data_IF_626667120495
#
_entry.id   IF_626667120495
#
_cell.length_a   1.000
_cell.length_b   1.000
_cell.length_c   1.000
_cell.angle_alpha   90.00
_cell.angle_beta   90.00
_cell.angle_gamma   90.00
#
_symmetry.space_group_name_H-M   'P 1'
#
loop_
_entity.id
_entity.type
_entity.pdbx_description
1 polymer ?
#
# COMPACT_ATOMS: atom_id res chain seq x y z
N UNK A 1 -12.43 30.75 20.90
CA UNK A 1 -12.66 29.48 21.04
C UNK A 1 -10.59 29.64 21.51
N UNK A 2 -10.86 28.22 22.57
CA UNK A 2 -9.69 28.20 23.84
C UNK A 2 -9.30 27.20 23.02
N UNK A 3 -7.93 27.43 22.29
CA UNK A 3 -6.39 27.00 21.96
C UNK A 3 -6.35 26.27 23.32
N UNK A 4 -5.75 24.95 22.74
CA UNK A 4 -4.98 23.79 23.46
C UNK A 4 -3.61 23.95 24.40
N UNK A 5 -3.61 23.90 25.02
CA UNK A 5 -2.15 24.26 25.82
C UNK A 5 -0.72 23.67 25.18
N UNK A 6 -0.67 22.92 23.75
CA UNK A 6 0.61 22.77 23.37
C UNK A 6 0.23 22.94 21.95
N UNK A 7 -0.25 24.01 21.86
CA UNK A 7 -0.13 24.76 20.58
C UNK A 7 1.33 25.51 20.00
N UNK A 8 1.46 24.69 18.81
CA UNK A 8 2.95 25.36 18.37
C UNK A 8 2.73 26.00 17.61
N UNK A 9 3.32 27.07 17.18
CA UNK A 9 3.43 28.83 16.43
C UNK A 9 4.48 28.53 15.99
N UNK A 10 3.64 29.51 14.76
CA UNK A 10 4.68 29.60 13.23
C UNK A 10 4.99 31.39 13.58
N UNK A 11 6.18 31.81 13.27
CA UNK A 11 6.47 33.30 13.34
C UNK A 11 7.16 33.87 12.08
N UNK A 12 7.12 35.26 11.74
CA UNK A 12 7.88 35.25 10.85
C UNK A 12 9.05 36.52 10.76
N UNK A 13 9.81 36.42 10.35
CA UNK A 13 10.40 37.82 10.11
C UNK A 13 9.66 39.08 9.49
N UNK A 14 9.86 40.03 9.78
CA UNK A 14 9.48 41.30 8.82
C UNK A 14 10.67 41.70 7.98
N UNK A 15 10.62 42.12 7.14
CA UNK A 15 11.80 42.38 6.26
C UNK A 15 13.13 43.59 7.33
N UNK A 16 12.15 44.16 7.98
CA UNK A 16 13.61 45.15 8.90
C UNK A 16 14.27 44.33 9.90
N UNK A 17 13.84 43.36 10.22
CA UNK A 17 14.28 42.18 10.88
C UNK A 17 15.55 41.24 10.24
N UNK A 18 15.44 41.25 9.02
CA UNK A 18 16.10 40.44 7.94
C UNK A 18 17.58 41.13 8.02
N UNK A 19 18.23 40.51 7.89
CA UNK A 19 19.77 41.12 7.80
C UNK A 19 20.57 40.23 6.49
N UNK A 20 21.25 41.32 6.07
CA UNK A 20 22.19 40.27 5.15
C UNK A 20 22.99 39.64 5.31
N UNK A 21 23.32 38.78 4.68
CA UNK A 21 24.10 37.31 5.31
C UNK A 21 23.44 36.02 6.39
N UNK A 22 22.19 36.72 6.70
CA UNK A 22 21.64 35.70 7.60
C UNK A 22 20.91 34.81 6.79
N UNK A 23 21.41 33.15 7.37
CA UNK A 23 20.57 32.21 7.02
C UNK A 23 19.74 31.17 7.96
N UNK A 24 18.92 30.40 6.93
CA UNK A 24 17.97 29.22 7.55
C UNK A 24 18.14 28.43 7.19
N UNK A 25 17.90 26.74 7.64
CA UNK A 25 17.48 25.63 7.37
C UNK A 25 16.60 24.99 7.74
N UNK A 26 16.26 23.94 6.78
CA UNK A 26 15.09 22.89 6.85
C UNK A 26 15.75 21.65 6.55
N UNK A 27 16.10 20.26 7.43
CA UNK A 27 16.28 18.95 7.08
C UNK A 27 14.86 18.25 6.66
N UNK A 28 15.05 17.84 5.67
CA UNK A 28 13.42 16.40 5.30
C UNK A 28 14.47 15.05 4.66
N UNK A 29 14.00 13.97 5.33
CA UNK A 29 14.64 12.89 4.75
C UNK A 29 13.77 12.27 3.97
N UNK A 30 14.10 11.85 2.49
CA UNK A 30 12.88 11.51 1.13
C UNK A 30 12.81 10.35 1.41
N UNK A 31 11.46 9.63 1.36
CA UNK A 31 10.52 8.27 1.44
C UNK A 31 10.26 8.02 0.21
N UNK A 32 9.83 6.96 -0.25
CA UNK A 32 8.95 6.35 -1.23
C UNK A 32 7.73 7.27 -1.36
N UNK A 33 6.82 7.17 0.08
CA UNK A 33 5.40 8.20 -0.30
C UNK A 33 5.82 9.53 -0.60
N UNK A 34 7.03 10.36 -0.21
CA UNK A 34 7.43 11.41 -0.85
C UNK A 34 7.43 11.25 -2.34
N UNK A 35 8.08 10.88 -2.64
CA UNK A 35 8.17 10.37 -4.35
C UNK A 35 7.05 10.10 -4.80
N UNK A 36 6.05 9.26 -4.29
CA UNK A 36 4.28 9.05 -4.44
C UNK A 36 3.17 10.04 -4.88
N UNK A 37 3.95 10.61 -3.32
CA UNK A 37 2.75 11.81 -3.60
C UNK A 37 3.03 12.94 -4.09
N UNK A 38 4.48 13.27 -4.44
CA UNK A 38 5.03 14.34 -5.23
C UNK A 38 4.31 13.73 -7.01
N UNK A 39 4.56 12.53 -7.75
CA UNK A 39 3.95 12.11 -8.83
C UNK A 39 2.45 12.32 -9.32
N UNK A 40 1.44 11.82 -7.70
CA UNK A 40 0.33 12.08 -7.93
C UNK A 40 -0.42 13.55 -7.41
N UNK A 41 0.35 14.28 -7.30
CA UNK A 41 -0.04 15.46 -6.96
C UNK A 41 0.37 16.56 -8.62
N UNK A 42 2.19 15.85 -8.77
CA UNK A 42 2.29 16.93 -9.78
C UNK A 42 1.77 16.18 -11.47
N UNK A 43 1.25 15.38 -11.37
CA UNK A 43 1.36 14.67 -12.23
C UNK A 43 2.54 13.45 -13.10
N UNK A 44 3.60 14.16 -12.78
CA UNK A 44 4.98 13.53 -13.12
C UNK A 44 5.37 12.42 -13.08
N UNK A 45 5.09 11.67 -13.63
CA UNK A 45 4.81 9.83 -13.92
C UNK A 45 6.08 8.97 -14.17
N UNK A 46 7.28 9.56 -14.63
CA UNK A 46 8.03 9.47 -15.39
C UNK A 46 8.64 8.05 -14.71
N UNK A 47 9.21 7.10 -15.02
CA UNK A 47 8.84 6.07 -14.34
C UNK A 47 10.54 5.68 -13.69
N UNK A 48 11.41 6.49 -14.19
CA UNK A 48 12.57 7.11 -13.33
C UNK A 48 12.14 7.04 -11.93
N UNK A 49 11.53 7.05 -11.57
CA UNK A 49 10.44 7.41 -10.19
C UNK A 49 9.23 6.41 -9.72
N UNK A 50 9.22 5.85 -10.58
CA UNK A 50 8.24 4.98 -9.93
C UNK A 50 8.24 3.40 -9.99
N UNK A 51 9.02 3.54 -11.26
CA UNK A 51 9.58 1.60 -11.78
C UNK A 51 10.69 1.63 -11.55
N UNK A 52 11.45 0.71 -10.19
CA UNK A 52 12.58 0.12 -9.94
C UNK A 52 13.35 -0.69 -11.19
N UNK A 53 12.65 -1.63 -12.38
CA UNK A 53 12.97 -2.20 -12.69
C UNK A 53 13.44 -1.27 -13.72
N UNK A 54 12.92 -0.34 -14.73
CA UNK A 54 13.70 0.88 -15.76
C UNK A 54 14.20 1.24 -15.26
N UNK A 55 14.38 1.75 -13.62
CA UNK A 55 15.26 3.21 -13.22
C UNK A 55 16.63 2.23 -12.83
N UNK A 56 16.72 1.08 -12.96
CA UNK A 56 17.97 0.78 -13.01
C UNK A 56 18.80 0.27 -14.28
N UNK A 57 17.51 0.21 -15.21
CA UNK A 57 18.52 0.34 -16.48
C UNK A 57 18.72 1.66 -17.15
N UNK A 58 18.78 2.37 -16.56
CA UNK A 58 19.13 4.18 -16.51
C UNK A 58 20.14 4.37 -15.87
N UNK A 59 20.64 5.83 -16.14
CA UNK A 59 22.06 5.89 -15.85
C UNK A 59 21.80 6.04 -14.07
N UNK A 60 20.61 6.19 -13.44
CA UNK A 60 20.82 6.40 -11.79
C UNK A 60 20.46 5.11 -11.25
N UNK A 61 20.68 3.40 -11.99
CA UNK A 61 20.77 2.87 -11.33
C UNK A 61 20.03 2.73 -9.89
N UNK A 62 18.57 2.76 -10.42
CA UNK A 62 17.35 2.56 -9.01
C UNK A 62 16.60 3.63 -8.99
N UNK A 63 15.63 4.20 -8.14
CA UNK A 63 14.57 4.83 -8.46
C UNK A 63 15.49 6.31 -7.31
N UNK A 64 15.12 7.46 -8.37
CA UNK A 64 15.65 8.85 -7.88
C UNK A 64 13.86 9.40 -7.42
N UNK A 65 13.99 10.42 -6.42
CA UNK A 65 13.36 11.23 -6.25
C UNK A 65 13.35 12.83 -7.32
N UNK A 66 12.33 13.39 -7.54
CA UNK A 66 12.02 14.30 -8.18
C UNK A 66 12.57 15.46 -8.31
N UNK A 67 13.47 16.27 -9.00
CA UNK A 67 14.64 17.30 -9.02
C UNK A 67 13.15 18.51 -8.08
N UNK A 68 12.51 18.46 -8.56
CA UNK A 68 11.69 19.49 -8.24
C UNK A 68 10.90 19.38 -6.35
N UNK A 69 11.02 18.18 -6.26
CA UNK A 69 10.89 17.79 -4.85
C UNK A 69 11.75 18.83 -3.74
N UNK A 70 13.01 18.87 -4.50
CA UNK A 70 14.30 19.96 -3.59
C UNK A 70 13.72 21.49 -3.85
N UNK A 71 13.44 21.82 -4.84
CA UNK A 71 12.55 23.43 -4.71
C UNK A 71 11.04 23.00 -4.05
N UNK A 72 10.12 22.26 -4.04
CA UNK A 72 9.22 22.25 -2.91
C UNK A 72 9.73 22.34 -1.28
N UNK A 73 11.01 22.42 -1.04
CA UNK A 73 11.42 22.19 0.27
C UNK A 73 11.87 23.22 0.61
N UNK A 74 12.44 24.19 -0.43
CA UNK A 74 12.94 25.83 -0.99
C UNK A 74 11.67 26.47 -0.14
N UNK A 75 10.79 26.05 -1.12
CA UNK A 75 9.35 26.62 -0.60
C UNK A 75 9.01 26.70 0.85
N UNK A 76 8.89 25.46 1.21
CA UNK A 76 8.33 25.42 2.37
C UNK A 76 9.31 26.06 3.43
N UNK A 77 10.49 26.12 3.28
CA UNK A 77 11.56 26.69 4.23
C UNK A 77 10.91 28.47 4.12
N UNK A 78 10.95 29.08 2.81
CA UNK A 78 10.69 30.54 2.82
C UNK A 78 9.21 30.88 3.58
N UNK A 79 8.34 30.04 2.78
CA UNK A 79 6.86 30.41 3.35
C UNK A 79 6.22 30.24 4.65
N UNK A 80 7.27 29.10 5.43
CA UNK A 80 7.04 28.61 6.40
C UNK A 80 7.73 29.03 7.71
N UNK A 81 9.49 29.07 7.40
CA UNK A 81 10.47 29.05 8.36
C UNK A 81 10.66 30.68 8.43
N UNK A 82 11.66 30.98 6.88
CA UNK A 82 12.30 31.74 6.76
C UNK A 82 12.15 32.47 5.49
N UNK A 83 11.56 34.26 4.87
CA UNK A 83 11.27 34.47 6.07
C UNK A 83 9.87 34.42 6.68
N UNK A 84 9.20 33.39 6.88
CA UNK A 84 7.97 32.73 7.33
C UNK A 84 6.81 33.24 6.93
N UNK A 85 5.52 33.06 7.32
CA UNK A 85 4.37 33.78 6.99
C UNK A 85 4.28 34.77 6.36
N UNK A 86 3.59 35.28 5.88
CA UNK A 86 3.42 36.43 4.62
C UNK A 86 4.63 36.70 3.77
N UNK A 87 5.59 35.82 3.36
CA UNK A 87 6.36 35.71 2.36
C UNK A 87 5.48 35.57 1.30
N UNK A 88 5.67 36.91 0.01
CA UNK A 88 5.41 36.18 -1.41
C UNK A 88 6.59 35.77 -2.52
N UNK A 89 5.94 35.01 -2.63
CA UNK A 89 7.13 33.80 -3.76
C UNK A 89 7.15 34.49 -5.38
N UNK A 90 8.40 35.51 -4.86
CA UNK A 90 7.81 36.14 -6.95
C UNK A 90 9.10 35.60 -7.73
N UNK A 91 10.16 35.34 -7.62
CA UNK A 91 10.92 33.68 -8.94
C UNK A 91 11.92 33.27 -7.65
N UNK A 92 11.91 31.95 -8.83
CA UNK A 92 13.05 30.88 -8.07
C UNK A 92 13.53 30.20 -9.41
N UNK A 93 15.25 30.52 -9.28
CA UNK A 93 16.14 29.75 -10.07
C UNK A 93 15.79 28.25 -9.63
N UNK A 94 16.70 27.58 -10.78
CA UNK A 94 16.92 25.70 -10.28
C UNK A 94 18.05 25.64 -10.96
N UNK A 95 19.33 25.01 -11.04
CA UNK A 95 19.97 23.72 -11.39
C UNK A 95 20.44 22.68 -10.37
N UNK A 96 20.22 21.43 -11.53
CA UNK A 96 20.03 20.26 -11.02
C UNK A 96 21.40 19.20 -10.92
N UNK A 97 22.58 19.26 -10.25
CA UNK A 97 23.33 18.89 -10.12
C UNK A 97 23.57 17.30 -9.66
N UNK A 98 22.42 16.72 -8.68
CA UNK A 98 23.36 15.55 -8.55
C UNK A 98 21.66 14.68 -8.40
N UNK A 99 21.34 13.41 -8.80
CA UNK A 99 20.20 12.36 -8.20
C UNK A 99 19.57 12.48 -6.61
N UNK A 100 18.39 12.84 -6.04
CA UNK A 100 18.30 12.26 -4.64
C UNK A 100 17.88 10.98 -4.73
N UNK A 101 18.32 10.52 -3.50
CA UNK A 101 17.46 8.41 -3.58
C UNK A 101 17.11 8.67 -2.11
N UNK A 102 16.28 7.63 -2.77
CA UNK A 102 15.58 6.73 -1.40
C UNK A 102 16.08 6.52 -0.28
N UNK A 103 15.80 7.76 0.77
CA UNK A 103 16.80 7.65 2.76
C UNK A 103 17.57 8.93 2.98
N UNK A 104 18.07 9.62 1.36
CA UNK A 104 19.08 10.61 1.57
C UNK A 104 18.13 11.71 2.32
N UNK A 105 18.54 12.36 3.50
CA UNK A 105 18.37 13.72 3.97
C UNK A 105 19.01 14.76 3.56
N UNK A 106 18.16 15.70 2.98
CA UNK A 106 18.65 16.64 2.50
C UNK A 106 18.30 17.96 2.93
N UNK A 107 19.39 18.75 3.67
CA UNK A 107 19.90 19.77 3.71
C UNK A 107 19.46 20.91 2.91
N UNK A 108 18.29 22.12 3.20
CA UNK A 108 18.02 23.15 2.41
C UNK A 108 18.54 23.91 3.53
N UNK A 109 19.72 25.24 2.55
CA UNK A 109 19.79 26.20 3.32
C UNK A 109 19.39 27.34 2.47
N UNK A 110 18.89 28.80 2.93
CA UNK A 110 18.47 29.61 2.55
C UNK A 110 19.04 30.79 3.06
N UNK A 111 20.18 31.81 2.21
CA UNK A 111 20.91 32.75 2.84
C UNK A 111 20.66 34.25 2.26
N UNK A 112 20.83 35.58 2.53
CA UNK A 112 19.88 36.26 2.28
C UNK A 112 21.15 36.85 1.51
N UNK A 113 21.14 37.15 0.44
CA UNK A 113 22.05 38.06 -0.76
C UNK A 113 22.56 39.22 -0.40
N UNK A 114 20.93 39.88 -1.17
CA UNK A 114 20.52 41.24 -1.25
C UNK A 114 19.22 41.48 -0.60
N UNK A 115 19.03 43.20 -0.35
CA UNK A 115 17.48 43.69 -0.20
C UNK A 115 17.31 44.70 -0.80
N UNK A 116 15.99 44.84 -1.53
CA UNK A 116 15.24 46.23 -2.32
C UNK A 116 14.83 46.55 -0.97
N UNK A 117 15.15 47.86 -0.65
CA UNK A 117 14.50 48.78 0.44
C UNK A 117 13.52 49.23 -0.50
N UNK A 118 13.11 49.60 -1.60
CA UNK A 118 12.09 50.56 -2.11
C UNK A 118 10.69 49.58 -2.43
N UNK A 119 11.08 48.58 -2.88
CA UNK A 119 10.32 46.86 -3.28
C UNK A 119 9.90 46.18 -2.34
N UNK A 120 10.47 46.11 -0.66
CA UNK A 120 10.95 45.02 0.24
C UNK A 120 10.97 43.94 0.17
N UNK A 121 11.60 43.59 -1.20
CA UNK A 121 12.34 42.19 -1.67
C UNK A 121 13.60 42.17 -1.32
N UNK A 122 13.73 40.74 -1.42
CA UNK A 122 14.64 39.89 -0.23
C UNK A 122 15.18 38.63 -1.87
N UNK A 123 16.58 38.84 -1.83
CA UNK A 123 17.07 37.94 -2.51
C UNK A 123 17.57 36.77 -1.84
N UNK A 124 18.05 35.50 -1.71
CA UNK A 124 18.58 34.42 -1.43
C UNK A 124 19.29 33.75 -1.76
N UNK A 125 20.08 33.38 -2.07
CA UNK A 125 21.32 32.09 -2.38
C UNK A 125 20.73 30.93 -1.41
N UNK A 126 20.41 29.93 -2.59
CA UNK A 126 19.26 28.40 -1.87
C UNK A 126 20.52 27.34 -2.64
N UNK A 127 20.73 26.74 -1.23
CA UNK A 127 21.93 25.21 -1.34
C UNK A 127 20.60 24.23 -0.85
N UNK A 128 20.83 22.97 -1.77
CA UNK A 128 20.23 21.74 -1.27
C UNK A 128 22.02 20.88 -1.26
N UNK A 129 21.77 20.51 0.00
CA UNK A 129 22.79 19.29 0.29
C UNK A 129 22.09 18.23 0.96
N UNK A 130 22.97 16.92 0.47
CA UNK A 130 22.70 15.52 1.07
C UNK A 130 23.37 15.22 2.25
N UNK A 131 22.87 14.09 3.46
CA UNK A 131 24.17 14.26 4.36
C UNK A 131 25.23 13.77 3.95
N UNK A 132 26.08 13.58 2.79
CA UNK A 132 27.55 13.48 3.06
C UNK A 132 27.70 15.14 2.20
N UNK A 133 27.29 15.88 2.33
CA UNK A 133 27.88 17.35 2.18
C UNK A 133 27.64 17.49 0.55
N UNK A 134 26.87 16.11 -0.07
CA UNK A 134 27.16 16.81 -1.44
C UNK A 134 25.44 17.54 -2.51
N UNK A 135 26.31 18.53 -2.72
CA UNK A 135 24.95 19.75 -3.67
C UNK A 135 24.37 19.12 -4.60
N UNK A 136 23.29 18.75 -4.20
CA UNK A 136 21.90 17.89 -5.07
C UNK A 136 21.61 19.12 -5.79
N UNK A 137 21.31 20.63 -5.68
CA UNK A 137 20.60 21.15 -6.53
C UNK A 137 20.62 22.45 -5.80
N UNK A 138 21.05 23.92 -6.72
CA UNK A 138 21.05 25.37 -5.30
C UNK A 138 20.56 26.14 -6.84
N UNK A 139 20.47 27.42 -6.75
CA UNK A 139 20.11 28.34 -7.21
C UNK A 139 19.62 29.23 -6.21
N UNK A 140 18.70 30.74 -6.53
CA UNK A 140 18.34 32.32 -6.06
C UNK A 140 17.07 32.02 -5.95
N UNK A 141 16.10 32.38 -4.88
CA UNK A 141 14.61 32.31 -4.50
C UNK A 141 14.78 34.36 -4.75
N UNK A 142 14.21 34.98 -5.12
CA UNK A 142 13.52 36.57 -4.27
C UNK A 142 12.07 36.19 -4.40
N UNK A 143 12.12 36.87 -3.04
CA UNK A 143 10.40 37.15 -2.63
C UNK A 143 10.39 38.54 -2.04
N UNK A 144 9.10 38.59 -2.08
CA UNK A 144 8.62 39.58 -1.28
C UNK A 144 8.63 39.04 0.17
N UNK A 145 9.76 40.13 1.39
CA UNK A 145 9.01 39.84 2.54
C UNK A 145 7.84 40.28 3.03
N UNK A 146 7.58 39.85 4.46
CA UNK A 146 6.55 40.57 4.97
C UNK A 146 6.73 42.04 5.60
N UNK A 147 6.16 42.80 5.80
CA UNK A 147 6.39 44.11 6.84
C UNK A 147 5.53 43.75 8.45
N UNK A 148 4.77 43.32 8.32
CA UNK A 148 4.21 42.81 9.30
C UNK A 148 4.79 41.81 10.51
N UNK A 149 4.52 41.83 11.42
CA UNK A 149 4.53 40.29 12.39
C UNK A 149 3.47 39.62 11.85
N UNK A 150 3.40 38.07 11.83
CA UNK A 150 2.68 37.11 11.99
C UNK A 150 3.03 36.16 12.39
N UNK A 151 2.36 36.16 13.65
CA UNK A 151 2.08 34.73 14.30
C UNK A 151 0.58 34.10 14.79
N UNK A 152 0.88 32.75 14.02
CA UNK A 152 -0.37 32.01 13.87
C UNK A 152 0.50 30.55 14.58
N UNK A 153 -1.22 29.61 14.87
CA UNK A 153 -1.15 28.60 15.18
C UNK A 153 -0.82 27.87 13.78
N UNK A 154 0.16 26.85 14.17
CA UNK A 154 0.73 26.00 13.04
C UNK A 154 -0.30 24.98 12.83
N UNK A 155 -0.67 24.92 11.16
CA UNK A 155 -1.42 24.26 10.59
C UNK A 155 -0.83 23.00 10.42
N UNK A 156 -1.59 21.70 10.54
CA UNK A 156 -1.04 20.57 10.48
C UNK A 156 -1.42 19.97 9.01
N UNK A 157 -0.24 19.28 8.11
CA UNK A 157 -0.95 19.09 7.08
C UNK A 157 -1.34 18.10 6.83
N UNK A 158 -2.02 17.60 6.16
CA UNK A 158 -2.92 16.60 5.62
C UNK A 158 -2.31 15.68 5.09
N UNK A 159 -2.50 14.07 5.74
CA UNK A 159 -1.60 12.77 5.63
C UNK A 159 -2.45 12.02 4.17
N UNK A 160 -1.53 12.35 3.20
CA UNK A 160 -1.96 11.09 2.26
C UNK A 160 -1.71 9.91 2.63
N UNK A 161 -2.64 8.98 2.47
CA UNK A 161 -2.32 7.61 2.79
C UNK A 161 -2.40 7.25 0.84
N UNK A 162 -1.31 6.62 0.84
CA UNK A 162 -1.83 6.05 -0.98
C UNK A 162 -1.87 4.41 -1.09
N UNK A 163 -3.02 4.34 -1.74
CA UNK A 163 -3.38 2.55 -1.83
C UNK A 163 -3.15 2.16 -3.25
N UNK A 164 -2.41 1.37 -3.34
CA UNK A 164 -2.32 0.34 -4.50
C UNK A 164 -2.75 -0.47 -4.54
N UNK A 165 -4.01 -1.05 -5.34
CA UNK A 165 -4.80 -1.99 -4.96
C UNK A 165 -3.73 -3.75 -5.75
N UNK A 166 -3.73 -2.79 -6.98
CA UNK A 166 -2.88 -3.91 -7.51
C UNK A 166 -1.34 -4.69 -6.69
N UNK A 167 -0.41 -3.85 -6.38
CA UNK A 167 0.29 -3.91 -5.67
C UNK A 167 0.16 -4.49 -4.23
N UNK A 168 -0.81 -4.23 -3.20
CA UNK A 168 -1.91 -5.08 -2.39
C UNK A 168 -1.90 -6.64 -2.65
N UNK A 169 -2.57 -6.79 -4.18
CA UNK A 169 -2.61 -7.97 -4.59
C UNK A 169 -1.93 -8.60 -4.65
N UNK A 170 -0.65 -7.83 -5.48
CA UNK A 170 1.10 -8.90 -5.84
C UNK A 170 1.60 -9.48 -4.14
N UNK A 171 1.54 -8.63 -3.44
CA UNK A 171 2.16 -8.94 -2.01
C UNK A 171 1.45 -10.07 -1.69
N UNK A 172 0.15 -10.00 -1.50
CA UNK A 172 -0.66 -11.40 -0.99
C UNK A 172 -0.60 -12.71 -2.09
N UNK A 173 -0.11 -12.27 -3.58
CA UNK A 173 0.55 -13.82 -4.34
C UNK A 173 1.57 -13.87 -3.85
N UNK A 174 2.95 -13.13 -3.45
CA UNK A 174 4.33 -13.32 -3.18
C UNK A 174 4.55 -13.98 -1.44
N UNK A 175 3.78 -14.51 -0.98
CA UNK A 175 3.29 -15.34 0.14
C UNK A 175 3.65 -16.59 -0.28
N UNK A 176 3.29 -16.83 -1.57
CA UNK A 176 3.10 -18.49 -1.75
C UNK A 176 4.31 -18.87 -2.60
N UNK A 177 5.27 -17.42 -2.67
CA UNK A 177 6.72 -17.63 -3.82
C UNK A 177 7.26 -18.66 -3.10
N UNK A 178 7.64 -19.61 -3.57
CA UNK A 178 8.46 -21.03 -3.61
C UNK A 178 8.05 -21.90 -2.57
N UNK A 179 6.63 -21.85 -2.43
CA UNK A 179 5.70 -23.43 -1.33
C UNK A 179 5.51 -24.07 -1.98
N UNK A 180 5.66 -25.52 -2.20
CA UNK A 180 4.69 -26.22 -2.88
C UNK A 180 3.29 -25.97 -3.28
N UNK A 181 2.81 -26.30 -4.66
CA UNK A 181 1.12 -26.27 -4.40
C UNK A 181 0.48 -26.77 -3.62
N UNK A 182 -0.59 -26.49 -2.64
CA UNK A 182 -1.43 -27.66 -2.26
C UNK A 182 -2.01 -28.51 -2.42
N UNK A 183 -2.32 -29.51 -2.32
CA UNK A 183 -3.47 -30.63 -3.29
C UNK A 183 -5.08 -30.21 -2.68
N UNK A 184 -5.81 -29.48 -3.31
CA UNK A 184 -7.03 -28.99 -2.96
C UNK A 184 -8.14 -29.43 -3.73
N UNK A 185 -9.17 -30.34 -3.00
CA UNK A 185 -10.63 -30.32 -3.39
C UNK A 185 -11.10 -29.34 -3.89
N UNK A 186 -11.91 -29.23 -5.27
CA UNK A 186 -12.38 -28.33 -5.64
C UNK A 186 -13.87 -28.62 -5.59
N UNK A 187 -14.93 -28.30 -4.46
CA UNK A 187 -16.67 -28.70 -4.35
C UNK A 187 -17.11 -28.30 -5.41
N UNK A 188 -17.84 -29.61 -5.96
CA UNK A 188 -18.70 -28.89 -7.20
C UNK A 188 -18.82 -27.09 -8.22
N UNK A 189 -17.59 -27.19 -8.62
CA UNK A 189 -17.63 -26.01 -9.39
C UNK A 189 -18.11 -26.08 -10.98
N UNK A 190 -19.50 -26.23 -10.33
CA UNK A 190 -20.33 -26.22 -11.77
C UNK A 190 -21.36 -24.81 -11.70
N UNK A 191 -19.82 -23.84 -12.05
CA UNK A 191 -20.15 -22.54 -12.52
C UNK A 191 -18.53 -21.83 -12.92
N UNK A 192 -18.91 -21.08 -13.63
CA UNK A 192 -17.81 -20.51 -14.89
C UNK A 192 -16.78 -20.15 -13.54
N UNK A 193 -17.50 -19.19 -12.99
CA UNK A 193 -16.24 -18.43 -11.75
C UNK A 193 -15.42 -19.16 -10.93
N UNK A 194 -16.14 -20.03 -10.19
CA UNK A 194 -15.88 -20.74 -9.19
C UNK A 194 -14.51 -22.27 -10.51
N UNK A 195 -14.93 -22.17 -11.67
CA UNK A 195 -13.99 -23.27 -12.13
C UNK A 195 -12.59 -22.61 -12.92
N UNK A 196 -13.03 -21.12 -13.18
CA UNK A 196 -12.28 -20.69 -13.42
C UNK A 196 -10.82 -19.98 -12.19
N UNK A 197 -11.86 -19.39 -11.21
CA UNK A 197 -10.77 -19.48 -10.13
C UNK A 197 -9.95 -20.42 -9.30
N UNK A 198 -10.66 -21.89 -9.56
CA UNK A 198 -9.72 -22.96 -9.18
C UNK A 198 -8.59 -23.35 -10.32
N UNK A 199 -8.60 -22.64 -11.63
CA UNK A 199 -7.85 -23.18 -12.87
C UNK A 199 -6.72 -21.83 -12.92
N UNK A 200 -7.38 -20.70 -12.71
CA UNK A 200 -6.39 -19.88 -11.98
C UNK A 200 -5.44 -19.69 -11.47
N UNK A 201 -5.63 -19.90 -10.24
CA UNK A 201 -4.80 -20.42 -8.99
C UNK A 201 -3.92 -21.67 -9.35
N UNK A 202 -4.20 -22.69 -9.78
CA UNK A 202 -3.66 -23.75 -10.32
C UNK A 202 -2.28 -23.38 -11.35
N UNK A 203 -2.74 -22.16 -12.18
CA UNK A 203 -1.89 -22.12 -13.17
C UNK A 203 -0.58 -20.97 -12.36
N UNK A 204 -1.07 -20.20 -11.24
CA UNK A 204 -0.24 -19.65 -10.41
C UNK A 204 0.78 -20.58 -9.87
N UNK A 205 0.53 -21.93 -9.47
CA UNK A 205 1.68 -22.87 -9.08
C UNK A 205 0.55 -22.64 -7.73
N UNK A 206 -0.49 -22.08 -6.79
CA UNK A 206 -1.25 -22.36 -5.99
C UNK A 206 -1.76 -23.41 -4.93
N UNK A 207 -1.89 -24.36 -6.01
CA UNK A 207 -2.83 -25.47 -5.86
C UNK A 207 -2.93 -26.48 -6.96
N UNK A 208 -3.19 -27.72 -6.47
CA UNK A 208 -3.49 -29.18 -7.48
C UNK A 208 -4.71 -29.47 -7.13
N UNK A 209 -5.45 -28.94 -8.16
CA UNK A 209 -6.71 -29.52 -7.92
C UNK A 209 -7.29 -30.55 -8.46
N UNK A 210 -8.30 -31.11 -7.91
CA UNK A 210 -9.39 -32.02 -7.71
C UNK A 210 -10.48 -31.72 -7.62
N UNK A 211 -10.82 -31.60 -8.65
CA UNK A 211 -12.27 -31.17 -9.37
C UNK A 211 -13.51 -32.41 -8.92
N UNK A 212 -13.94 -32.48 -7.72
CA UNK A 212 -15.14 -33.47 -7.02
C UNK A 212 -16.56 -32.75 -7.86
N UNK A 213 -17.31 -33.38 -8.47
CA UNK A 213 -18.40 -32.86 -9.21
C UNK A 213 -19.14 -33.85 -10.74
N UNK A 214 -20.48 -33.02 -11.11
CA UNK A 214 -20.69 -34.04 -12.28
C UNK A 214 -19.64 -33.62 -13.35
N UNK A 215 -19.00 -34.70 -14.01
CA UNK A 215 -17.92 -34.50 -14.46
C UNK A 215 -18.46 -33.94 -16.24
N UNK A 216 -19.40 -34.41 -16.77
CA UNK A 216 -20.34 -33.82 -18.03
C UNK A 216 -20.23 -32.29 -18.03
N UNK A 217 -20.72 -31.95 -16.76
CA UNK A 217 -20.95 -30.63 -16.42
C UNK A 217 -20.33 -29.75 -16.44
N UNK A 218 -18.79 -29.89 -15.93
CA UNK A 218 -17.28 -29.48 -15.44
C UNK A 218 -17.11 -29.23 -17.23
N UNK A 219 -17.09 -30.32 -17.22
CA UNK A 219 -16.42 -30.26 -18.88
C UNK A 219 -17.01 -29.15 -20.35
N UNK A 220 -18.47 -29.08 -19.98
CA UNK A 220 -19.50 -28.38 -20.75
C UNK A 220 -19.19 -26.90 -20.68
N UNK A 221 -18.56 -26.58 -19.09
CA UNK A 221 -18.25 -25.07 -18.20
C UNK A 221 -16.91 -24.53 -19.13
N UNK A 222 -16.46 -25.56 -18.65
CA UNK A 222 -14.59 -25.75 -19.16
C UNK A 222 -14.99 -24.82 -20.83
N UNK A 223 -15.71 -26.08 -21.75
CA UNK A 223 -15.72 -25.40 -23.42
C UNK A 223 -16.35 -24.24 -23.16
N UNK A 224 -17.11 -24.09 -22.91
CA UNK A 224 -18.03 -22.60 -23.05
C UNK A 224 -17.14 -21.59 -22.29
N UNK A 225 -16.99 -21.59 -21.36
CA UNK A 225 -15.20 -20.65 -20.62
C UNK A 225 -14.07 -20.12 -21.07
N UNK A 226 -13.96 -21.25 -22.57
CA UNK A 226 -12.53 -21.59 -22.74
C UNK A 226 -11.30 -21.39 -21.43
N UNK A 227 -11.78 -22.55 -21.02
CA UNK A 227 -10.78 -23.03 -19.58
C UNK A 227 -10.78 -24.18 -19.89
N UNK A 228 -8.91 -24.17 -20.30
CA UNK A 228 -8.65 -25.71 -20.20
C UNK A 228 -8.63 -26.47 -18.79
N UNK A 229 -8.59 -28.14 -18.86
CA UNK A 229 -8.72 -28.79 -17.45
C UNK A 229 -7.49 -30.32 -17.64
N UNK A 230 -7.03 -29.98 -19.07
CA UNK A 230 -5.94 -31.02 -19.56
C UNK A 230 -5.23 -31.22 -18.00
N UNK A 231 -5.10 -32.61 -17.66
CA UNK A 231 -4.23 -33.25 -16.78
C UNK A 231 -4.82 -32.59 -15.36
N UNK A 232 -5.87 -32.08 -15.00
CA UNK A 232 -6.52 -31.98 -13.85
C UNK A 232 -7.56 -33.37 -13.41
N UNK A 233 -7.00 -33.62 -12.30
CA UNK A 233 -7.99 -34.99 -11.56
C UNK A 233 -9.50 -34.34 -11.45
N UNK A 234 -10.37 -35.63 -11.95
CA UNK A 234 -11.78 -35.05 -12.11
C UNK A 234 -12.12 -36.53 -11.18
N UNK A 235 -13.20 -36.36 -10.35
CA UNK A 235 -14.07 -37.31 -9.32
C UNK A 235 -15.24 -37.08 -9.33
N UNK A 236 -15.95 -38.01 -10.34
CA UNK A 236 -16.82 -37.82 -11.37
C UNK A 236 -18.01 -38.20 -9.87
N UNK A 237 -19.52 -37.15 -9.71
CA UNK A 237 -20.12 -37.52 -8.94
C UNK A 237 -21.75 -37.14 -9.33
N UNK A 238 -22.51 -37.19 -8.83
CA UNK A 238 -23.77 -37.03 -9.76
C UNK A 238 -24.39 -35.63 -9.10
N UNK A 239 -24.38 -35.18 -8.16
CA UNK A 239 -24.21 -33.72 -7.76
C UNK A 239 -24.03 -33.33 -6.47
N UNK A 240 -24.14 -31.77 -5.95
CA UNK A 240 -23.33 -31.28 -5.12
C UNK A 240 -23.53 -31.58 -3.41
N UNK A 241 -24.35 -32.52 -2.95
CA UNK A 241 -24.28 -33.13 -2.07
C UNK A 241 -23.08 -34.47 -1.91
N UNK A 242 -23.18 -35.11 -2.67
CA UNK A 242 -22.36 -36.18 -3.19
C UNK A 242 -20.99 -35.59 -3.14
N UNK A 243 -20.81 -34.51 -4.27
CA UNK A 243 -18.94 -34.06 -4.01
C UNK A 243 -19.12 -33.15 -2.78
N UNK A 244 -19.79 -32.60 -1.83
CA UNK A 244 -18.87 -32.31 -0.33
C UNK A 244 -19.18 -33.80 0.32
N UNK A 245 -19.87 -34.97 0.02
CA UNK A 245 -19.16 -35.62 1.02
C UNK A 245 -17.90 -36.51 0.18
N UNK A 246 -18.31 -36.49 -1.15
CA UNK A 246 -16.55 -37.26 -1.33
C UNK A 246 -15.34 -36.61 -1.22
N UNK A 247 -15.83 -35.15 -1.01
CA UNK A 247 -14.32 -34.09 -1.38
C UNK A 247 -14.21 -33.75 0.72
N UNK A 248 -15.39 -34.43 1.31
CA UNK A 248 -14.60 -34.46 3.30
C UNK A 248 -14.66 -36.39 2.98
N UNK A 249 -14.54 -36.78 2.57
CA UNK A 249 -13.62 -38.03 2.68
C UNK A 249 -11.80 -38.09 2.15
N UNK A 250 -12.28 -37.40 1.14
CA UNK A 250 -10.37 -37.42 0.55
C UNK A 250 -9.99 -36.63 1.62
N UNK A 251 -10.45 -35.66 2.37
CA UNK A 251 -9.65 -34.71 3.35
C UNK A 251 -9.24 -35.65 4.12
N UNK A 252 -10.31 -36.58 5.14
CA UNK A 252 -10.27 -36.91 6.10
C UNK A 252 -9.04 -38.19 5.91
N UNK A 253 -9.36 -38.79 4.92
CA UNK A 253 -8.03 -39.74 3.90
C UNK A 253 -6.88 -38.92 3.79
N UNK A 254 -6.56 -38.01 4.09
CA UNK A 254 -5.11 -36.91 3.73
C UNK A 254 -5.06 -37.39 2.19
N UNK A 255 -5.89 -37.41 1.06
CA UNK A 255 -5.84 -37.52 -0.21
C UNK A 255 -5.84 -35.83 -0.44
N UNK A 256 -6.52 -35.13 0.40
CA UNK A 256 -6.27 -33.40 -0.08
C UNK A 256 -5.83 -33.10 1.51
N UNK A 257 -5.44 -31.80 1.07
CA UNK A 257 -4.88 -31.07 1.98
C UNK A 257 -6.04 -29.74 2.61
N UNK A 258 -6.64 -29.63 1.08
CA UNK A 258 -7.39 -27.90 1.25
C UNK A 258 -8.74 -28.33 0.81
N UNK A 259 -9.79 -27.83 1.18
CA UNK A 259 -11.04 -28.17 0.37
C UNK A 259 -11.32 -26.28 0.20
N UNK A 260 -11.73 -26.24 -1.40
CA UNK A 260 -12.72 -25.05 -1.70
C UNK A 260 -14.14 -25.37 -2.53
N UNK A 261 -14.85 -24.46 -1.71
CA UNK A 261 -16.00 -24.61 -1.88
C UNK A 261 -16.64 -23.67 -3.36
N UNK A 262 -17.21 -24.78 -4.44
CA UNK A 262 -17.73 -24.06 -6.05
C UNK A 262 -19.01 -23.80 -5.76
N UNK A 263 -19.93 -24.01 -6.50
CA UNK A 263 -21.27 -23.28 -6.95
C UNK A 263 -22.07 -23.50 -5.57
N UNK A 264 -21.86 -25.07 -4.64
CA UNK A 264 -22.87 -25.33 -3.76
C UNK A 264 -23.27 -25.06 -2.61
N UNK A 265 -24.32 -24.87 -1.69
CA UNK A 265 -24.63 -24.18 -0.59
C UNK A 265 -23.39 -24.07 0.27
N UNK A 266 -23.26 -23.43 1.15
CA UNK A 266 -22.23 -23.33 2.04
C UNK A 266 -22.51 -24.56 3.40
N UNK A 267 -23.50 -24.30 3.71
CA UNK A 267 -24.18 -25.68 4.32
C UNK A 267 -24.18 -26.65 4.28
N UNK A 268 -24.13 -27.71 2.82
CA UNK A 268 -23.79 -28.87 1.97
C UNK A 268 -22.71 -29.11 2.51
N UNK A 269 -21.71 -28.37 1.91
CA UNK A 269 -20.36 -28.88 2.16
C UNK A 269 -19.86 -28.66 3.85
N UNK A 270 -20.19 -27.65 4.75
CA UNK A 270 -19.30 -27.46 6.15
C UNK A 270 -20.42 -28.66 6.79
N UNK A 271 -21.64 -29.10 6.66
CA UNK A 271 -22.65 -30.45 7.15
C UNK A 271 -21.51 -31.35 6.87
N UNK A 272 -21.17 -32.11 5.41
CA UNK A 272 -20.36 -33.30 4.78
C UNK A 272 -18.99 -33.10 5.63
N UNK A 273 -18.48 -31.95 6.12
CA UNK A 273 -17.08 -31.72 6.79
C UNK A 273 -17.33 -32.26 8.25
N UNK A 274 -18.35 -31.16 8.85
CA UNK A 274 -18.96 -31.54 10.34
C UNK A 274 -19.37 -33.10 10.05
N UNK A 275 -19.60 -34.06 9.50
CA UNK A 275 -19.89 -35.07 9.43
C UNK A 275 -18.89 -36.09 9.41
N UNK A 276 -17.68 -35.71 9.17
CA UNK A 276 -16.21 -36.51 9.66
C UNK A 276 -15.63 -36.21 10.46
N UNK A 277 -15.69 -37.42 11.84
CA UNK A 277 -15.20 -36.74 13.10
C UNK A 277 -13.51 -36.39 13.04
N UNK A 278 -13.20 -36.89 11.85
CA UNK A 278 -11.64 -36.91 11.69
C UNK A 278 -11.18 -35.21 11.21
N UNK A 279 -12.09 -35.12 10.88
CA UNK A 279 -12.23 -33.19 10.61
C UNK A 279 -12.19 -32.17 11.20
N UNK A 280 -12.79 -32.97 12.68
CA UNK A 280 -13.54 -31.97 13.61
C UNK A 280 -12.22 -31.07 14.30
N UNK A 281 -11.51 -30.70 15.52
CA UNK A 281 -10.67 -30.17 16.21
C UNK A 281 -11.55 -30.06 17.89
N UNK A 282 -10.88 -29.62 18.50
CA UNK A 282 -11.35 -29.20 19.63
C UNK A 282 -11.70 -28.07 20.22
N UNK A 283 -12.02 -27.41 18.65
CA UNK A 283 -12.33 -25.97 19.05
C UNK A 283 -13.73 -25.55 18.02
N UNK A 284 -14.09 -24.32 18.23
CA UNK A 284 -15.60 -24.09 17.27
C UNK A 284 -15.13 -23.54 16.36
N UNK A 285 -15.42 -24.24 15.03
CA UNK A 285 -15.27 -23.76 13.46
C UNK A 285 -15.74 -22.28 13.47
N UNK A 286 -14.83 -21.53 12.84
CA UNK A 286 -14.82 -20.19 12.63
C UNK A 286 -14.20 -19.46 11.24
N UNK A 287 -15.02 -18.23 10.77
CA UNK A 287 -14.25 -17.62 9.30
C UNK A 287 -13.43 -16.44 9.42
N UNK A 288 -12.39 -16.32 8.83
CA UNK A 288 -11.85 -15.12 8.87
C UNK A 288 -12.16 -14.73 7.05
N UNK A 289 -12.16 -12.99 7.60
CA UNK A 289 -12.09 -12.15 6.42
C UNK A 289 -10.75 -11.46 6.21
N UNK A 290 -10.01 -11.21 5.57
CA UNK A 290 -9.09 -10.63 4.73
C UNK A 290 -9.00 -9.27 4.47
N UNK A 291 -9.51 -8.26 5.02
CA UNK A 291 -9.44 -6.95 3.86
C UNK A 291 -7.77 -5.86 3.78
N UNK A 292 -8.15 -5.77 2.76
CA UNK A 292 -7.29 -4.51 2.22
C UNK A 292 -7.72 -3.32 2.16
N UNK A 293 -7.77 -2.56 2.99
CA UNK A 293 -8.54 -1.28 3.31
C UNK A 293 -8.13 0.19 2.64
N UNK A 294 -8.41 0.96 1.78
CA UNK A 294 -7.79 1.87 1.54
C UNK A 294 -7.15 2.85 2.27
N UNK A 295 -7.48 3.04 3.73
CA UNK A 295 -7.17 4.13 4.40
C UNK A 295 -6.55 3.28 5.63
N UNK A 296 -6.05 2.26 5.49
CA UNK A 296 -5.42 1.34 6.55
C UNK A 296 -4.49 1.17 6.45
N UNK A 297 -2.89 1.14 7.08
CA UNK A 297 -1.97 0.81 6.30
C UNK A 297 -1.17 -0.78 6.32
N UNK A 298 -2.21 -1.66 6.78
CA UNK A 298 -1.84 -2.90 6.66
C UNK A 298 -3.38 -4.08 6.71
N UNK A 299 -3.08 -5.24 6.33
CA UNK A 299 -4.36 -6.17 6.05
C UNK A 299 -5.28 -5.90 7.15
N UNK A 300 -6.82 -6.28 7.54
CA UNK A 300 -7.41 -6.54 8.39
C UNK A 300 -7.55 -7.80 8.37
N UNK A 301 -7.63 -8.58 9.51
CA UNK A 301 -8.46 -9.56 10.02
C UNK A 301 -9.86 -9.48 10.58
N UNK A 302 -11.01 -10.07 10.39
CA UNK A 302 -12.20 -9.62 10.52
C UNK A 302 -12.47 -11.21 11.11
N UNK A 303 -13.11 -11.59 12.24
CA UNK A 303 -13.28 -12.95 12.62
C UNK A 303 -14.23 -12.85 13.86
N UNK A 304 -16.15 -13.35 13.68
CA UNK A 304 -16.64 -14.20 12.70
C UNK A 304 -17.53 -13.57 12.69
N UNK A 305 -17.39 -13.40 11.29
CA UNK A 305 -18.59 -12.36 10.31
C UNK A 305 -19.58 -12.75 9.10
N UNK A 306 -19.26 -15.14 9.29
CA UNK A 306 -20.09 -15.83 8.35
C UNK A 306 -21.09 -16.91 8.76
N UNK A 307 -20.17 -17.42 9.88
CA UNK A 307 -20.48 -19.06 10.30
C UNK A 307 -21.09 -18.63 11.94
N UNK A 308 -20.72 -17.91 12.76
CA UNK A 308 -21.20 -17.71 14.15
C UNK A 308 -22.05 -16.81 14.55
N UNK A 309 -23.60 -17.03 15.00
CA UNK A 309 -24.35 -15.89 14.84
C UNK A 309 -24.23 -15.58 15.72
N UNK A 310 -24.38 -16.28 17.25
CA UNK A 310 -23.91 -15.42 18.57
C UNK A 310 -23.43 -16.36 19.33
N UNK A 311 -22.15 -16.46 19.45
CA UNK A 311 -21.16 -17.34 19.95
C UNK A 311 -20.90 -16.90 21.49
N UNK A 312 -20.93 -17.71 22.51
CA UNK A 312 -20.57 -17.53 23.78
C UNK A 312 -19.48 -17.09 23.65
N UNK A 313 -19.06 -17.12 25.28
CA UNK A 313 -17.74 -16.84 25.19
C UNK A 313 -16.23 -17.14 25.26
N UNK A 314 -16.82 -18.21 25.51
CA UNK A 314 -16.07 -19.66 25.32
C UNK A 314 -15.92 -20.13 23.87
N UNK A 315 -16.68 -20.17 22.85
CA UNK A 315 -16.75 -20.24 21.82
C UNK A 315 -15.83 -19.00 20.94
N UNK A 316 -16.38 -17.60 21.33
CA UNK A 316 -15.61 -15.72 20.73
C UNK A 316 -13.80 -16.71 21.91
N UNK A 317 -13.36 -17.17 22.47
CA UNK A 317 -12.22 -17.59 22.92
C UNK A 317 -11.36 -18.49 21.44
N UNK A 318 -12.92 -19.56 21.14
CA UNK A 318 -12.17 -20.80 19.85
C UNK A 318 -11.84 -19.75 18.74
N UNK A 319 -13.18 -18.80 18.29
CA UNK A 319 -12.91 -18.02 17.42
C UNK A 319 -11.78 -17.20 17.49
N UNK A 320 -11.38 -16.77 18.09
CA UNK A 320 -10.18 -15.44 18.33
C UNK A 320 -8.98 -16.43 18.17
N UNK A 321 -8.77 -17.69 18.87
CA UNK A 321 -6.91 -18.58 19.07
C UNK A 321 -7.29 -19.19 17.21
N UNK A 322 -8.35 -19.31 16.39
CA UNK A 322 -8.24 -19.78 15.12
C UNK A 322 -8.05 -18.49 14.37
N UNK A 323 -7.94 -17.43 14.61
CA UNK A 323 -7.59 -16.18 13.74
C UNK A 323 -6.47 -15.40 14.10
N UNK A 324 -5.67 -16.05 15.28
CA UNK A 324 -4.47 -15.83 16.20
C UNK A 324 -3.62 -16.90 15.21
N UNK A 325 -4.31 -18.17 14.62
CA UNK A 325 -2.87 -19.55 14.31
C UNK A 325 -3.26 -18.71 12.76
N UNK A 326 -4.08 -18.53 11.99
CA UNK A 326 -4.04 -18.20 10.96
C UNK A 326 -2.92 -17.07 10.11
N UNK A 327 -2.87 -15.95 11.67
CA UNK A 327 -2.32 -14.69 11.27
C UNK A 327 -1.03 -14.99 11.36
#
# INVERSE_FOLDING_TARGET
MNLPANTEWVENFTYDAIALGQSARLLRTVTLGDIQAFAAVSGDTNPAHLNAEYANDTLFHGVIAHGMWGGALISALLGTHFPGPGTIYLEQVLHFTKPVRIGDTLTVTATVTSKDDARKQVELDCQVTNQKGVRVLHGTARVLAPTQMVRLPKISAPQIQLFDPEARFKELLSLGDGMPAVRCAVVHPCDIDSLRGAMDSARHGLILPVLVGPEARMRQLAEEGGIDLAGVEIVAVPHSHAAAEKAAELAASGDVEMLMKGSLHTDELIHAVLARPELRTGRRMSHVFRFDVPLYPKPLLITDAAHNIHPTLLEKVDIIQNAIDFA
#
